data_IF_923298429382
#
_entry.id   IF_923298429382
#
_cell.length_a   1.000
_cell.length_b   1.000
_cell.length_c   1.000
_cell.angle_alpha   90.00
_cell.angle_beta   90.00
_cell.angle_gamma   90.00
#
_symmetry.space_group_name_H-M   'P 1'
#
loop_
_entity.id
_entity.type
_entity.pdbx_description
1 polymer ?
#
# COMPACT_ATOMS: atom_id res chain seq x y z
N UNK A 1 5.26 17.01 -1.82
CA UNK A 1 6.34 15.82 -1.90
C UNK A 1 5.31 14.54 -2.44
N UNK A 2 5.89 13.68 -3.09
CA UNK A 2 5.10 11.93 -3.09
C UNK A 2 4.66 11.25 -1.61
N UNK A 3 3.57 11.44 -1.16
CA UNK A 3 3.39 10.69 -0.15
C UNK A 3 4.02 9.25 0.01
N UNK A 4 5.09 8.26 0.22
CA UNK A 4 5.57 7.21 0.03
C UNK A 4 3.84 6.46 0.49
N UNK A 5 3.59 5.34 -0.34
CA UNK A 5 2.59 3.92 -0.04
C UNK A 5 3.18 2.98 -0.16
N UNK A 6 2.91 1.97 0.97
CA UNK A 6 3.92 0.88 0.91
C UNK A 6 3.33 -0.37 1.89
N UNK A 7 3.84 -1.70 1.44
CA UNK A 7 3.34 -2.41 2.43
C UNK A 7 4.53 -3.63 2.51
N UNK A 8 3.98 -4.02 4.12
CA UNK A 8 5.02 -4.40 4.59
C UNK A 8 4.73 -5.66 4.35
N UNK A 9 5.40 -7.01 3.36
CA UNK A 9 4.55 -8.06 3.35
C UNK A 9 5.52 -8.77 4.06
N UNK A 10 4.47 -10.20 4.66
CA UNK A 10 5.24 -11.64 5.58
C UNK A 10 5.47 -12.69 4.84
N UNK A 11 5.05 -12.68 3.57
CA UNK A 11 5.41 -13.29 2.35
C UNK A 11 7.20 -13.06 1.39
N UNK A 12 7.65 -14.01 1.55
CA UNK A 12 9.01 -14.10 0.77
C UNK A 12 8.55 -13.93 -0.64
N UNK A 13 7.44 -14.53 -1.04
CA UNK A 13 7.26 -14.92 -2.60
C UNK A 13 6.36 -13.43 -3.19
N UNK A 14 6.64 -13.20 -4.45
CA UNK A 14 6.62 -12.26 -5.06
C UNK A 14 4.82 -12.76 -5.57
N UNK A 15 3.58 -12.49 -5.65
CA UNK A 15 2.62 -13.10 -6.09
C UNK A 15 2.60 -12.32 -7.55
N UNK A 16 1.57 -13.17 -8.38
CA UNK A 16 2.22 -13.00 -9.91
C UNK A 16 1.21 -11.74 -10.33
N UNK A 17 1.46 -11.48 -10.96
CA UNK A 17 0.35 -9.76 -11.15
C UNK A 17 -1.02 -10.33 -11.72
N UNK A 18 -1.05 -11.68 -12.14
CA UNK A 18 -2.26 -12.18 -12.54
C UNK A 18 -3.37 -11.72 -11.61
N UNK A 19 -2.89 -11.64 -10.37
CA UNK A 19 -3.78 -11.51 -8.72
C UNK A 19 -4.44 -10.20 -9.03
N UNK A 20 -3.52 -9.65 -9.09
CA UNK A 20 -4.18 -8.07 -9.36
C UNK A 20 -4.75 -7.74 -10.02
N UNK A 21 -4.62 -8.40 -11.53
CA UNK A 21 -5.29 -7.67 -12.57
C UNK A 21 -6.68 -8.65 -12.74
N UNK A 22 -6.86 -9.77 -11.78
CA UNK A 22 -8.19 -10.38 -11.50
C UNK A 22 -9.14 -9.84 -10.81
N UNK A 23 -8.93 -8.92 -9.81
CA UNK A 23 -9.51 -7.96 -8.65
C UNK A 23 -9.73 -6.66 -9.53
N UNK A 24 -9.32 -5.91 -10.33
CA UNK A 24 -9.72 -4.86 -10.73
C UNK A 24 -10.01 -5.20 -12.27
N UNK A 25 -9.99 -6.51 -12.83
CA UNK A 25 -11.89 -6.73 -13.65
C UNK A 25 -12.68 -7.03 -13.13
N UNK A 26 -12.27 -7.84 -11.74
CA UNK A 26 -14.00 -8.00 -11.07
C UNK A 26 -14.40 -7.09 -10.66
N UNK A 27 -13.72 -6.04 -10.05
CA UNK A 27 -14.07 -4.31 -10.18
C UNK A 27 -14.09 -3.80 -11.00
N UNK A 28 -14.29 -4.77 -12.35
CA UNK A 28 -14.91 -3.60 -13.62
C UNK A 28 -13.81 -2.16 -13.82
N UNK A 29 -12.43 -2.32 -12.99
CA UNK A 29 -11.78 -1.13 -12.90
C UNK A 29 -11.25 -1.01 -14.60
N UNK A 30 -10.63 0.04 -14.87
CA UNK A 30 -10.36 0.90 -16.20
C UNK A 30 -8.81 0.66 -15.46
N UNK A 31 -8.02 -0.09 -15.02
CA UNK A 31 -6.96 0.05 -14.56
C UNK A 31 -6.17 -1.17 -15.43
N UNK A 32 -4.78 -1.05 -16.04
CA UNK A 32 -4.21 -1.97 -16.49
C UNK A 32 -2.47 -2.35 -16.29
N UNK A 33 -1.56 -3.38 -15.91
CA UNK A 33 -0.31 -3.31 -15.33
C UNK A 33 0.30 -3.20 -16.70
N UNK A 34 1.83 -2.84 -16.74
CA UNK A 34 2.91 -3.01 -17.77
C UNK A 34 4.42 -3.50 -16.92
N UNK A 35 4.84 -4.38 -17.07
CA UNK A 35 6.16 -4.51 -16.61
C UNK A 35 7.23 -3.59 -17.52
N UNK A 36 6.92 -3.08 -18.31
CA UNK A 36 7.85 -1.86 -19.45
C UNK A 36 6.92 -0.39 -19.21
N UNK A 37 7.69 0.36 -19.44
CA UNK A 37 7.71 1.78 -19.54
C UNK A 37 6.41 2.00 -20.56
N UNK A 38 6.45 1.51 -21.19
CA UNK A 38 5.12 1.12 -22.89
C UNK A 38 4.52 -0.29 -22.91
N UNK A 39 3.20 -0.40 -22.51
CA UNK A 39 2.63 -1.56 -23.00
C UNK A 39 2.13 -2.48 -21.90
N UNK A 40 1.16 -3.01 -22.28
CA UNK A 40 0.15 -3.97 -21.18
C UNK A 40 1.54 -5.05 -20.96
N UNK A 41 1.11 -5.46 -19.69
CA UNK A 41 2.11 -6.74 -19.50
C UNK A 41 1.13 -8.09 -20.37
N UNK A 42 2.21 -8.97 -21.23
CA UNK A 42 1.33 -10.19 -21.60
C UNK A 42 1.09 -11.24 -20.68
N UNK A 43 0.24 -11.84 -21.41
CA UNK A 43 0.18 -13.02 -20.41
C UNK A 43 0.82 -13.53 -19.57
N UNK A 44 1.90 -14.36 -20.50
CA UNK A 44 3.26 -14.51 -19.90
C UNK A 44 3.71 -14.05 -18.40
N UNK A 45 3.72 -12.41 -18.22
CA UNK A 45 4.24 -11.69 -17.71
C UNK A 45 3.31 -11.72 -16.68
N UNK A 46 2.04 -11.45 -16.71
CA UNK A 46 1.08 -11.79 -15.79
C UNK A 46 1.10 -12.81 -14.83
N UNK A 47 1.33 -13.71 -15.55
CA UNK A 47 2.14 -15.28 -14.41
C UNK A 47 3.31 -15.34 -13.58
N UNK A 48 4.31 -14.66 -13.89
CA UNK A 48 5.44 -14.49 -13.67
C UNK A 48 5.65 -13.78 -12.03
N UNK A 49 5.72 -15.02 -11.55
CA UNK A 49 6.35 -14.56 -9.56
C UNK A 49 7.44 -13.95 -9.86
N UNK A 50 7.97 -13.06 -11.01
CA UNK A 50 9.88 -12.69 -10.61
C UNK A 50 9.67 -11.12 -10.79
N UNK A 51 8.62 -10.45 -10.78
CA UNK A 51 8.87 -9.27 -11.32
C UNK A 51 9.03 -7.99 -10.34
N UNK A 52 9.99 -7.38 -10.53
CA UNK A 52 10.77 -6.34 -10.05
C UNK A 52 10.30 -4.79 -9.47
N UNK A 53 9.34 -4.27 -10.68
CA UNK A 53 8.92 -3.20 -11.20
C UNK A 53 7.70 -3.42 -11.63
N UNK A 54 6.49 -2.57 -11.58
CA UNK A 54 5.37 -2.57 -12.73
C UNK A 54 4.58 -1.24 -12.64
N UNK A 55 4.09 -0.76 -14.11
CA UNK A 55 3.36 0.32 -14.15
C UNK A 55 1.75 0.05 -14.14
N UNK A 56 1.17 1.21 -12.86
CA UNK A 56 -0.27 0.97 -13.02
C UNK A 56 -0.74 1.54 -13.25
N UNK A 57 -1.94 1.25 -14.78
CA UNK A 57 -2.05 2.84 -15.22
C UNK A 57 -3.76 2.72 -15.19
N UNK A 58 -4.01 4.03 -15.86
CA UNK A 58 -5.45 4.05 -15.65
C UNK A 58 -5.50 3.93 -17.33
N UNK A 59 -6.65 3.72 -17.79
CA UNK A 59 -7.12 3.92 -19.26
C UNK A 59 -8.60 4.58 -19.59
N UNK A 60 -8.97 4.72 -18.80
CA UNK A 60 -10.32 6.00 -18.94
C UNK A 60 -10.38 6.95 -18.18
N UNK A 61 -10.11 8.93 -19.47
CA UNK A 61 -10.24 8.65 -20.46
C UNK A 61 -9.87 8.71 -21.35
N UNK A 62 -8.52 8.53 -21.18
CA UNK A 62 -7.12 8.33 -21.60
C UNK A 62 -6.20 7.25 -21.13
N UNK A 63 -5.30 7.06 -21.58
CA UNK A 63 -4.23 6.06 -21.10
C UNK A 63 -2.81 6.90 -20.45
N UNK A 64 -2.74 6.87 -19.34
CA UNK A 64 -1.70 7.02 -18.74
C UNK A 64 -0.88 6.40 -17.40
N UNK A 65 0.47 6.64 -16.95
CA UNK A 65 0.80 5.90 -15.68
C UNK A 65 0.17 6.30 -14.20
N UNK A 66 -0.47 6.17 -13.42
CA UNK A 66 -0.95 6.48 -12.41
C UNK A 66 0.37 6.20 -11.11
N UNK A 67 0.90 5.55 -11.25
CA UNK A 67 1.77 5.30 -10.14
C UNK A 67 3.23 3.92 -11.12
N UNK A 68 4.22 4.07 -10.09
CA UNK A 68 5.27 2.47 -10.35
C UNK A 68 4.94 2.29 -9.20
N UNK A 69 4.51 0.49 -9.06
CA UNK A 69 4.68 -0.19 -7.83
C UNK A 69 5.66 -0.90 -8.07
N UNK A 70 6.96 -0.92 -6.95
CA UNK A 70 8.54 -1.40 -7.24
C UNK A 70 8.47 -2.88 -5.87
N UNK A 71 8.98 -4.04 -5.99
CA UNK A 71 9.52 -4.59 -5.10
C UNK A 71 10.75 -4.35 -4.09
N UNK A 72 11.05 -4.57 -2.98
CA UNK A 72 12.47 -4.63 -2.16
C UNK A 72 12.43 -5.73 -0.63
N UNK A 73 13.70 -6.09 -0.74
CA UNK A 73 14.07 -6.85 0.32
C UNK A 73 14.16 -6.55 0.83
N UNK A 74 14.35 -6.83 2.55
CA UNK A 74 15.36 -6.22 3.36
C UNK A 74 16.91 -6.21 3.34
N UNK A 75 17.46 -6.63 2.41
CA UNK A 75 19.00 -6.91 2.36
C UNK A 75 19.31 -6.18 1.15
N UNK A 76 18.37 -5.18 1.22
CA UNK A 76 18.90 -3.82 0.07
C UNK A 76 19.09 -2.89 0.96
N UNK A 77 19.81 -1.65 0.64
CA UNK A 77 19.82 -0.30 1.02
C UNK A 77 18.07 0.41 1.26
N UNK A 78 17.67 0.39 0.30
CA UNK A 78 16.53 0.97 0.63
C UNK A 78 15.19 0.48 1.26
N UNK A 79 14.87 -1.11 1.39
CA UNK A 79 14.14 -1.57 2.44
C UNK A 79 15.06 -1.53 3.58
N UNK A 80 16.11 -1.69 4.14
CA UNK A 80 16.53 -1.02 5.35
C UNK A 80 15.97 0.21 5.43
N UNK A 81 15.93 1.13 5.36
CA UNK A 81 15.66 2.34 5.19
C UNK A 81 14.17 2.61 5.72
N UNK A 82 13.45 2.17 4.66
CA UNK A 82 11.81 1.67 5.27
C UNK A 82 11.55 1.11 6.51
N UNK A 83 11.94 -0.05 6.57
CA UNK A 83 11.84 -0.64 7.68
C UNK A 83 12.17 0.45 8.88
N UNK A 84 13.32 0.84 9.09
CA UNK A 84 13.59 1.75 9.90
C UNK A 84 12.85 3.09 9.84
N UNK A 85 12.34 3.52 9.13
CA UNK A 85 10.91 4.61 9.11
C UNK A 85 10.47 4.64 9.79
N UNK A 86 9.89 2.76 9.53
CA UNK A 86 8.29 2.28 9.65
C UNK A 86 8.51 2.02 11.31
N UNK A 87 9.81 2.21 11.43
CA UNK A 87 10.18 1.38 12.90
C UNK A 87 9.81 3.15 14.11
N UNK A 88 10.32 3.65 13.35
CA UNK A 88 10.89 5.44 13.88
C UNK A 88 9.02 5.84 14.62
N UNK A 89 8.39 5.27 13.33
CA UNK A 89 7.09 5.73 13.54
C UNK A 89 6.52 4.84 14.70
N UNK A 90 6.58 4.32 14.98
CA UNK A 90 5.92 3.05 16.22
C UNK A 90 6.42 3.53 16.93
N UNK A 91 7.62 3.79 17.50
CA UNK A 91 7.69 4.70 18.07
C UNK A 91 7.14 5.79 18.79
N UNK A 92 6.99 6.25 18.01
CA UNK A 92 6.05 7.39 18.31
C UNK A 92 4.46 7.25 18.31
N UNK A 93 3.97 6.14 18.81
CA UNK A 93 2.59 5.56 19.03
C UNK A 93 2.08 5.13 20.41
N UNK A 94 1.28 5.70 20.59
CA UNK A 94 1.04 4.94 22.34
C UNK A 94 1.59 3.80 22.63
N UNK A 95 1.58 3.05 23.74
CA UNK A 95 1.99 1.84 23.73
C UNK A 95 0.98 1.21 24.45
N UNK A 96 0.23 0.20 23.18
CA UNK A 96 -0.71 -0.36 23.21
C UNK A 96 -1.22 -1.92 22.58
N UNK A 97 -2.09 -2.54 22.66
CA UNK A 97 -2.14 -3.74 21.90
C UNK A 97 -1.97 -3.65 20.18
N UNK A 98 -2.73 -3.02 19.44
CA UNK A 98 -2.12 -2.32 18.15
C UNK A 98 -0.83 -2.25 18.00
N UNK A 99 -0.05 -0.98 18.65
CA UNK A 99 0.85 -0.91 18.45
C UNK A 99 2.39 -2.50 18.40
N UNK A 100 1.57 -2.98 19.54
CA UNK A 100 2.48 -4.51 19.67
C UNK A 100 2.10 -5.39 18.53
N UNK A 101 1.14 -5.40 18.32
CA UNK A 101 0.80 -6.24 16.92
C UNK A 101 1.62 -5.62 15.66
N UNK A 102 1.55 -4.70 15.61
CA UNK A 102 2.71 -3.75 14.12
C UNK A 102 3.68 -3.75 14.58
N UNK A 103 4.63 -3.84 15.92
CA UNK A 103 5.63 -4.10 16.18
C UNK A 103 6.34 -5.75 15.75
N UNK A 104 5.45 -6.20 15.98
CA UNK A 104 5.02 -7.88 15.51
C UNK A 104 5.61 -8.35 14.27
N UNK A 105 4.77 -7.47 13.84
CA UNK A 105 4.49 -7.61 12.21
C UNK A 105 5.49 -7.13 11.28
N UNK A 106 6.30 -5.97 12.04
CA UNK A 106 7.47 -5.16 11.19
C UNK A 106 9.07 -6.09 11.49
N UNK A 107 9.06 -6.86 13.00
CA UNK A 107 9.98 -7.70 13.08
C UNK A 107 10.30 -8.95 11.99
N UNK A 108 8.87 -9.34 11.21
CA UNK A 108 8.68 -10.57 10.78
C UNK A 108 8.28 -10.16 9.15
N UNK A 109 9.04 -9.34 8.57
CA UNK A 109 8.41 -8.84 7.20
C UNK A 109 9.74 -9.23 6.81
N UNK A 110 9.12 -9.52 5.46
CA UNK A 110 10.28 -10.42 4.34
C UNK A 110 10.75 -9.45 3.13
N UNK A 111 9.60 -8.94 2.26
CA UNK A 111 9.46 -7.93 1.45
C UNK A 111 8.72 -6.62 1.75
N UNK A 112 8.90 -5.64 0.90
CA UNK A 112 8.59 -4.67 0.71
C UNK A 112 8.07 -4.42 -0.63
N UNK A 113 6.78 -3.59 -0.68
CA UNK A 113 6.37 -3.41 -1.72
C UNK A 113 6.05 -1.42 -1.95
N UNK A 114 6.44 -0.87 -2.65
CA UNK A 114 6.67 0.31 -2.90
C UNK A 114 5.55 1.22 -3.70
N UNK A 115 4.91 2.17 -3.57
CA UNK A 115 3.78 2.50 -4.66
C UNK A 115 4.47 4.20 -4.74
N UNK A 116 5.08 3.94 -6.07
CA UNK A 116 5.26 5.61 -5.94
C UNK A 116 4.29 6.23 -7.04
N UNK A 117 3.36 6.92 -6.94
CA UNK A 117 2.52 7.95 -7.01
C UNK A 117 3.43 8.86 -8.64
N UNK A 118 2.64 8.81 -9.60
CA UNK A 118 3.48 9.34 -10.80
C UNK A 118 2.36 10.60 -10.78
N UNK A 119 3.06 12.28 -11.73
CA UNK A 119 2.31 13.19 -11.97
C UNK A 119 0.79 13.24 -11.82
N UNK A 120 0.08 12.11 -12.77
CA UNK A 120 -1.06 12.04 -13.35
C UNK A 120 -2.30 12.40 -11.94
N UNK A 121 -1.84 11.75 -10.89
CA UNK A 121 -2.31 11.48 -9.33
C UNK A 121 -1.88 12.69 -8.70
N UNK A 122 -0.55 13.32 -8.59
CA UNK A 122 -0.06 14.09 -7.72
C UNK A 122 -0.92 15.75 -8.37
N UNK A 123 -0.78 15.94 -9.54
CA UNK A 123 -1.90 17.37 -10.44
C UNK A 123 -2.71 16.95 -10.16
N UNK A 124 -3.79 15.97 -9.53
CA UNK A 124 -5.60 15.71 -9.36
C UNK A 124 -5.82 14.75 -8.18
N UNK A 125 -5.80 15.72 -7.20
CA UNK A 125 -6.79 14.94 -6.19
C UNK A 125 -7.72 13.98 -5.92
N UNK A 126 -8.47 14.39 -7.28
CA UNK A 126 -9.89 13.67 -6.98
C UNK A 126 -9.45 12.37 -8.49
N UNK A 127 -8.69 12.30 -8.91
CA UNK A 127 -8.67 11.41 -10.08
C UNK A 127 -9.40 9.92 -9.53
N UNK A 128 -10.22 9.75 -10.44
CA UNK A 128 -10.46 7.98 -9.81
C UNK A 128 -9.38 6.72 -10.17
N UNK A 129 -8.34 7.39 -10.73
CA UNK A 129 -6.95 6.40 -10.20
C UNK A 129 -6.68 6.18 -8.83
N UNK A 130 -6.48 6.66 -8.26
CA UNK A 130 -6.66 6.63 -6.28
C UNK A 130 -7.44 5.42 -5.97
N UNK A 131 -8.87 5.29 -6.60
CA UNK A 131 -9.24 3.50 -6.13
C UNK A 131 -8.00 2.21 -6.72
N UNK A 132 -7.76 2.75 -7.78
CA UNK A 132 -6.89 1.68 -8.49
C UNK A 132 -5.71 1.52 -7.66
N UNK A 133 -5.46 2.59 -6.82
CA UNK A 133 -4.32 2.40 -6.28
C UNK A 133 -4.70 1.95 -4.39
N UNK A 134 -5.99 1.82 -4.16
CA UNK A 134 -6.13 1.54 -3.14
C UNK A 134 -6.63 -0.06 -3.17
N UNK A 135 -7.17 -0.35 -4.57
CA UNK A 135 -7.08 -2.26 -4.89
C UNK A 135 -5.74 -2.77 -5.00
N UNK A 136 -4.79 -1.77 -5.73
CA UNK A 136 -2.99 -2.68 -5.64
C UNK A 136 -2.75 -2.57 -4.47
N UNK A 137 -3.00 -1.65 -3.39
CA UNK A 137 -2.40 -1.58 -1.80
C UNK A 137 -3.08 -2.93 -1.02
N UNK A 138 -4.20 -3.10 -1.08
CA UNK A 138 -5.23 -4.02 -0.55
C UNK A 138 -4.85 -5.41 -1.00
N UNK A 139 -5.05 -5.72 -2.55
CA UNK A 139 -5.01 -6.89 -2.75
C UNK A 139 -3.66 -7.46 -2.12
N UNK A 140 -2.04 -6.42 -2.63
CA UNK A 140 -1.29 -6.75 -2.17
C UNK A 140 -0.88 -7.49 -0.62
N UNK A 141 -1.42 -6.73 -0.24
CA UNK A 141 -1.89 -6.45 1.49
C UNK A 141 -2.31 -8.01 1.75
N UNK A 142 -3.58 -8.53 1.08
CA UNK A 142 -4.06 -9.66 1.32
C UNK A 142 -3.37 -10.60 1.03
N UNK A 143 -2.77 -10.97 0.08
CA UNK A 143 -2.58 -11.97 -0.29
C UNK A 143 -1.14 -12.13 0.01
N UNK A 144 -0.46 -11.21 0.77
CA UNK A 144 0.97 -11.28 1.45
C UNK A 144 0.91 -11.34 2.86
N UNK A 145 -0.49 -11.02 3.28
CA UNK A 145 -0.46 -10.95 4.82
C UNK A 145 0.70 -10.02 5.07
N UNK A 146 0.20 -8.96 4.67
CA UNK A 146 0.86 -7.64 4.85
C UNK A 146 0.17 -6.28 5.50
N UNK A 147 0.78 -5.52 6.20
CA UNK A 147 0.54 -4.32 6.67
C UNK A 147 0.40 -2.70 5.45
N UNK A 148 -0.19 -2.36 5.17
CA UNK A 148 -0.39 -0.76 4.39
C UNK A 148 0.13 0.06 5.35
N UNK A 149 1.02 0.60 4.70
CA UNK A 149 1.22 2.32 5.29
C UNK A 149 0.91 3.09 4.37
N UNK A 150 0.60 4.15 4.88
CA UNK A 150 0.23 5.67 4.14
C UNK A 150 0.98 6.88 4.91
N UNK A 151 2.10 7.30 4.13
CA UNK A 151 3.06 8.52 5.04
C UNK A 151 1.72 9.67 5.48
N UNK A 152 1.99 9.85 6.52
CA UNK A 152 0.86 11.20 7.28
C UNK A 152 -0.46 10.98 7.16
N UNK A 153 -1.05 9.17 7.02
CA UNK A 153 -2.05 8.88 7.44
C UNK A 153 -1.78 7.60 8.27
N UNK A 154 -0.82 6.31 8.66
CA UNK A 154 -0.64 5.54 9.65
C UNK A 154 -0.99 4.42 8.79
N UNK A 155 -0.98 2.96 9.79
CA UNK A 155 -0.97 1.61 9.49
C UNK A 155 -2.14 1.47 9.34
N UNK A 156 -2.59 0.40 8.02
CA UNK A 156 -4.01 -0.25 7.52
C UNK A 156 -3.59 -1.47 7.31
N UNK A 157 -4.98 -2.58 8.06
CA UNK A 157 -4.83 -3.71 7.25
C UNK A 157 -5.49 -3.61 5.79
N UNK A 158 -5.40 -4.98 4.95
CA UNK A 158 -6.08 -5.29 3.95
C UNK A 158 -7.39 -4.87 3.36
N UNK A 159 -8.30 -4.62 4.90
CA UNK A 159 -9.33 -4.28 4.54
C UNK A 159 -9.74 -3.02 4.46
N UNK A 160 -8.67 -1.97 4.65
CA UNK A 160 -8.70 -0.88 4.43
C UNK A 160 -9.04 -0.26 6.38
N UNK A 161 -8.79 -1.48 7.37
CA UNK A 161 -9.28 -1.14 8.66
C UNK A 161 -7.87 -0.52 9.57
N UNK A 162 -8.01 0.59 9.56
CA UNK A 162 -6.59 1.56 10.68
C UNK A 162 -6.52 0.76 11.52
N UNK A 163 -4.95 0.30 11.87
CA UNK A 163 -4.35 -0.47 13.07
C UNK A 163 -4.09 1.02 13.83
N UNK A 164 -3.86 2.37 13.17
CA UNK A 164 -3.72 3.84 13.66
C UNK A 164 -3.39 4.64 12.79
N UNK A 165 -4.10 5.82 13.25
CA UNK A 165 -4.06 6.91 12.42
C UNK A 165 -4.12 8.18 13.12
N UNK A 166 -3.11 9.36 13.03
CA UNK A 166 -3.04 10.42 13.80
C UNK A 166 -4.21 10.86 13.84
N UNK A 167 -5.61 10.87 13.44
CA UNK A 167 -6.90 11.24 13.92
C UNK A 167 -7.01 10.07 15.08
N UNK A 168 -6.79 8.84 15.36
CA UNK A 168 -7.36 7.96 16.20
C UNK A 168 -6.12 8.79 17.81
N UNK A 169 -5.52 9.96 17.49
CA UNK A 169 -4.57 10.06 18.59
C UNK A 169 -5.25 11.30 19.28
N UNK A 170 -6.11 11.87 18.26
CA UNK A 170 -6.97 13.06 18.80
C UNK A 170 -8.23 12.88 19.51
N UNK A 171 -8.60 11.47 18.99
CA UNK A 171 -10.16 10.83 19.29
C UNK A 171 -10.76 10.62 20.71
N UNK A 172 -9.78 10.51 21.71
CA UNK A 172 -9.93 10.10 23.30
C UNK A 172 -10.58 11.01 24.27
N UNK A 173 -10.68 12.29 23.58
CA UNK A 173 -11.50 13.32 24.64
C UNK A 173 -12.87 13.24 24.89
N UNK A 174 -13.50 11.67 24.78
CA UNK A 174 -15.18 11.36 25.31
C UNK A 174 -15.12 12.61 26.11
N UNK A 175 -16.12 13.25 25.68
CA UNK A 175 -16.96 14.13 26.54
C UNK A 175 -18.16 13.42 27.31
N UNK A 176 -17.47 13.06 28.55
CA UNK A 176 -18.30 13.37 29.83
C UNK A 176 -18.74 14.28 30.58
N UNK A 177 -19.73 14.77 29.91
CA UNK A 177 -20.48 15.72 30.43
C UNK A 177 -21.49 15.00 30.90
N UNK A 178 -21.38 15.28 32.56
CA UNK A 178 -22.46 14.48 33.30
C UNK A 178 -23.72 15.47 33.37
N UNK A 179 -24.89 14.08 32.87
CA UNK A 179 -25.90 13.94 33.52
C UNK A 179 -26.42 14.07 34.79
N UNK A 180 -25.67 15.24 35.94
CA UNK A 180 -26.85 15.38 36.64
C UNK A 180 -28.07 15.96 36.56
N UNK A 181 -28.80 15.21 37.22
CA UNK A 181 -30.86 15.89 37.48
C UNK A 181 -31.08 17.20 38.25
#
# INVERSE_FOLDING_TARGET
>A
MSTPLAIFALDTKIPPLRTLWSEAKEEEMPLQLGVFIAGEATEEELDAPEWESVFVRWTEPEIHDIALLETYTFEEPEGEELSRKATELLSALPQDSSRFVLEQHLLNVKRLYVIQTLPALLDDEDHAGWDGIDLVLRVLADVTGGVIYAEGEGFYSAEGTPFYTPDLLLGNESEDEDEEE
#
